data_IF_629945579734
#
_entry.id   IF_629945579734
#
_cell.length_a   1.000
_cell.length_b   1.000
_cell.length_c   1.000
_cell.angle_alpha   90.00
_cell.angle_beta   90.00
_cell.angle_gamma   90.00
#
_symmetry.space_group_name_H-M   'P 1'
#
loop_
_entity.id
_entity.type
_entity.pdbx_description
1 polymer ?
#
# COMPACT_ATOMS: atom_id res chain seq x y z
N UNK A 1 -11.54 16.73 21.91
CA UNK A 1 -10.14 16.03 21.85
C UNK A 1 -10.04 14.96 20.53
N UNK A 2 -9.01 15.21 19.79
CA UNK A 2 -8.24 14.12 18.86
C UNK A 2 -7.06 12.89 19.39
N UNK A 3 -7.83 11.97 19.08
CA UNK A 3 -7.13 10.56 19.71
C UNK A 3 -6.61 9.68 18.04
N UNK A 4 -6.38 8.85 18.31
CA UNK A 4 -5.79 7.90 17.65
C UNK A 4 -7.31 7.37 17.48
N UNK A 5 -7.44 6.86 15.82
CA UNK A 5 -9.01 6.30 15.56
C UNK A 5 -9.32 4.94 16.47
N UNK A 6 -10.40 5.05 16.49
CA UNK A 6 -11.14 4.00 17.11
C UNK A 6 -10.98 2.50 16.38
N UNK A 7 -11.03 1.63 17.26
CA UNK A 7 -10.61 0.13 16.76
C UNK A 7 -9.07 -0.02 16.18
N UNK A 8 -8.02 0.92 16.38
CA UNK A 8 -7.32 0.69 16.06
C UNK A 8 -6.04 0.89 17.41
N UNK A 9 -4.95 0.01 16.94
CA UNK A 9 -3.93 0.67 18.30
C UNK A 9 -2.85 1.47 17.40
N UNK A 10 -2.68 2.75 18.50
CA UNK A 10 -1.69 3.29 17.32
C UNK A 10 0.07 2.62 17.81
N UNK A 11 1.15 3.09 17.27
CA UNK A 11 2.26 2.61 16.88
C UNK A 11 3.18 3.09 17.92
N UNK A 12 2.61 4.49 18.85
CA UNK A 12 3.05 4.87 19.74
C UNK A 12 2.55 4.39 21.23
N UNK A 13 1.12 3.90 21.21
CA UNK A 13 0.69 2.79 21.99
C UNK A 13 1.52 1.69 22.19
N UNK A 14 2.04 0.71 21.26
CA UNK A 14 2.38 -0.88 21.69
C UNK A 14 3.94 -0.11 22.34
N UNK A 15 4.55 0.88 21.78
CA UNK A 15 5.84 0.98 22.06
C UNK A 15 5.79 1.82 23.79
N UNK A 16 4.50 2.56 23.79
CA UNK A 16 4.41 3.27 25.32
C UNK A 16 4.18 1.98 26.53
N UNK A 17 3.35 1.10 25.69
CA UNK A 17 2.74 0.19 27.04
C UNK A 17 3.95 -1.12 27.02
N UNK A 18 5.04 -1.35 26.02
CA UNK A 18 6.07 -2.14 26.40
C UNK A 18 6.43 -1.72 26.74
N UNK A 19 6.99 -0.07 27.25
CA UNK A 19 8.19 0.38 28.42
C UNK A 19 7.43 0.26 29.91
N UNK A 20 6.07 0.73 30.04
CA UNK A 20 5.71 0.36 31.14
C UNK A 20 5.78 -0.73 31.44
N UNK A 21 5.41 -1.66 30.85
CA UNK A 21 5.39 -2.85 31.21
C UNK A 21 6.83 -3.26 31.91
N UNK A 22 7.78 -2.79 31.04
CA UNK A 22 9.21 -3.37 31.41
C UNK A 22 9.87 -1.99 32.60
N UNK A 23 9.12 -1.35 32.73
CA UNK A 23 8.91 -0.60 34.12
C UNK A 23 8.48 -1.03 35.17
N UNK A 24 8.18 -2.30 34.89
CA UNK A 24 6.93 -3.33 35.83
C UNK A 24 6.07 -2.28 36.69
N UNK A 25 5.52 -1.32 35.93
CA UNK A 25 4.12 -0.76 35.87
C UNK A 25 3.30 -0.99 34.71
N UNK A 26 2.39 -2.17 35.19
CA UNK A 26 2.07 -3.58 34.30
C UNK A 26 0.23 -2.58 33.65
N UNK A 27 -0.12 -2.55 32.63
CA UNK A 27 -0.91 -1.38 32.18
C UNK A 27 -1.42 -1.99 31.02
N UNK A 28 -2.85 -2.51 30.61
CA UNK A 28 -3.33 -3.06 29.84
C UNK A 28 -3.04 -2.37 28.22
N UNK A 29 -2.93 -0.85 28.17
CA UNK A 29 -3.19 -0.15 27.01
C UNK A 29 -2.96 1.56 27.48
N UNK A 30 -1.96 2.11 26.86
CA UNK A 30 -1.95 3.40 26.86
C UNK A 30 -2.05 4.02 25.36
N UNK A 31 -2.65 4.89 24.95
CA UNK A 31 -3.09 5.94 24.48
C UNK A 31 -2.92 7.67 24.64
N UNK A 32 -2.59 8.24 23.65
CA UNK A 32 -2.46 9.30 23.57
C UNK A 32 -3.19 10.67 23.11
N UNK A 33 -3.54 11.46 23.26
CA UNK A 33 -4.57 12.61 22.69
C UNK A 33 -3.95 14.03 22.66
N UNK A 34 -4.55 14.85 21.81
CA UNK A 34 -4.54 15.80 21.90
C UNK A 34 -5.87 16.70 22.47
N UNK A 35 -6.01 17.49 23.43
CA UNK A 35 -6.98 17.92 23.65
C UNK A 35 -6.71 19.95 23.27
N UNK A 36 -7.88 20.11 21.91
CA UNK A 36 -8.00 21.29 21.73
C UNK A 36 -8.85 22.13 22.66
N UNK A 37 -8.46 23.35 22.96
CA UNK A 37 -9.52 24.48 23.46
C UNK A 37 -9.73 25.53 22.63
N UNK A 38 -10.57 25.38 22.25
CA UNK A 38 -11.44 26.43 20.77
C UNK A 38 -11.90 27.80 21.71
N UNK A 39 -11.45 29.22 21.36
CA UNK A 39 -12.02 30.24 21.90
C UNK A 39 -12.92 30.93 20.72
N UNK A 40 -13.65 31.82 21.14
CA UNK A 40 -14.80 32.54 20.78
C UNK A 40 -15.71 31.62 19.43
N UNK A 41 -16.00 30.52 19.64
CA UNK A 41 -17.00 29.49 19.17
C UNK A 41 -17.75 28.61 20.39
N UNK A 42 -19.21 28.63 19.63
CA UNK A 42 -20.42 28.22 20.64
C UNK A 42 -20.07 26.50 20.58
N UNK A 43 -20.01 26.51 19.05
CA UNK A 43 -20.30 24.66 18.87
C UNK A 43 -18.85 24.27 17.86
N UNK A 44 -18.39 23.22 17.95
CA UNK A 44 -17.43 22.78 17.18
C UNK A 44 -18.22 22.28 15.91
N UNK A 45 -18.45 22.96 14.65
CA UNK A 45 -18.70 22.25 13.63
C UNK A 45 -17.88 21.03 13.05
N UNK A 46 -18.69 20.48 11.85
CA UNK A 46 -17.72 19.51 11.24
C UNK A 46 -16.60 20.35 10.83
N UNK A 47 -16.76 21.26 9.77
CA UNK A 47 -15.57 21.91 9.16
C UNK A 47 -14.69 22.37 10.47
N UNK A 48 -14.95 22.46 10.99
CA UNK A 48 -14.11 23.01 12.49
C UNK A 48 -13.16 21.50 12.57
N UNK A 49 -13.84 19.94 13.02
CA UNK A 49 -13.25 18.74 13.38
C UNK A 49 -12.79 18.73 12.30
N UNK A 50 -12.50 18.73 11.03
CA UNK A 50 -12.12 18.48 9.94
C UNK A 50 -10.50 19.33 9.75
N UNK A 51 -10.44 20.25 10.05
CA UNK A 51 -9.10 21.21 10.13
C UNK A 51 -8.65 20.18 11.36
N UNK A 52 -8.80 19.84 12.60
CA UNK A 52 -8.13 19.71 13.79
C UNK A 52 -7.81 18.12 13.73
N UNK A 53 -8.34 17.19 12.69
CA UNK A 53 -7.38 15.76 12.87
C UNK A 53 -8.00 15.56 11.25
N UNK A 54 -6.65 14.75 11.48
CA UNK A 54 -7.17 13.72 9.59
C UNK A 54 -7.63 12.24 10.38
N UNK A 55 -8.91 12.73 9.37
CA UNK A 55 -10.09 11.45 9.37
C UNK A 55 -9.24 9.83 8.88
N UNK A 56 -8.51 9.98 8.55
CA UNK A 56 -7.76 8.43 7.95
C UNK A 56 -7.39 7.88 9.76
N UNK A 57 -6.39 7.81 10.49
CA UNK A 57 -6.07 7.99 11.28
C UNK A 57 -6.31 8.04 12.86
N UNK A 58 -7.11 9.36 12.83
CA UNK A 58 -7.45 10.16 14.07
C UNK A 58 -8.82 10.27 14.13
N UNK A 59 -9.43 10.21 15.52
CA UNK A 59 -11.03 10.64 16.02
C UNK A 59 -10.98 11.83 16.52
N UNK A 60 -12.33 12.30 16.64
CA UNK A 60 -12.63 13.49 17.48
C UNK A 60 -13.47 13.13 18.43
N UNK A 61 -13.73 13.21 19.31
CA UNK A 61 -14.55 13.51 20.63
C UNK A 61 -14.70 14.93 21.08
N UNK A 62 -15.67 15.14 21.68
CA UNK A 62 -16.52 16.63 22.16
C UNK A 62 -16.28 16.51 23.94
N UNK A 63 -16.19 15.47 23.73
CA UNK A 63 -15.70 15.00 25.95
C UNK A 63 -14.91 14.03 26.33
N UNK A 64 -13.67 13.95 27.27
CA UNK A 64 -12.37 13.34 27.47
C UNK A 64 -13.16 11.98 27.67
N UNK A 65 -14.66 11.89 28.73
CA UNK A 65 -14.91 10.32 28.83
C UNK A 65 -15.41 8.93 27.55
N UNK A 66 -15.61 10.12 26.54
CA UNK A 66 -15.82 9.63 25.64
C UNK A 66 -15.09 8.73 24.74
N UNK A 67 -13.50 9.27 24.96
CA UNK A 67 -12.19 8.57 24.60
C UNK A 67 -12.13 6.96 25.42
N UNK A 68 -12.98 6.59 26.09
CA UNK A 68 -12.98 5.06 27.18
C UNK A 68 -13.44 4.26 25.57
N UNK A 69 -14.29 4.66 24.15
CA UNK A 69 -14.42 3.78 23.15
C UNK A 69 -13.22 3.07 22.89
N UNK A 70 -11.79 4.03 22.92
CA UNK A 70 -10.52 3.82 22.45
C UNK A 70 -10.10 2.37 23.34
N UNK A 71 -10.68 1.88 24.10
CA UNK A 71 -10.24 0.61 24.51
C UNK A 71 -11.45 -0.50 24.67
N UNK A 72 -12.25 0.19 24.21
CA UNK A 72 -13.55 -1.13 23.76
C UNK A 72 -13.22 -2.00 22.51
N UNK A 73 -13.17 -3.76 22.92
CA UNK A 73 -12.78 -4.90 22.50
C UNK A 73 -14.45 -4.77 21.41
N UNK A 74 -14.24 -5.06 20.10
CA UNK A 74 -14.89 -5.58 19.44
C UNK A 74 -15.01 -7.07 19.49
N UNK A 75 -15.58 -7.97 19.54
CA UNK A 75 -16.50 -9.76 19.18
C UNK A 75 -15.94 -9.79 17.55
N UNK A 76 -15.64 -11.12 17.53
CA UNK A 76 -15.01 -10.76 15.84
C UNK A 76 -16.35 -11.42 15.33
N UNK A 77 -16.56 -11.04 13.93
CA UNK A 77 -18.20 -11.13 13.48
C UNK A 77 -17.72 -12.58 13.45
N UNK A 78 -18.99 -13.62 13.50
CA UNK A 78 -19.18 -14.81 12.76
C UNK A 78 -19.02 -15.04 11.54
N UNK A 79 -18.39 -16.48 11.23
CA UNK A 79 -18.50 -16.60 9.52
C UNK A 79 -19.39 -16.84 8.82
N UNK A 80 -19.58 -16.77 8.02
CA UNK A 80 -21.30 -16.66 7.02
C UNK A 80 -20.75 -17.91 6.26
N UNK A 81 -21.46 -19.12 6.12
CA UNK A 81 -21.55 -19.87 5.23
C UNK A 81 -22.22 -19.55 4.23
N UNK A 82 -21.88 -19.42 2.52
CA UNK A 82 -22.70 -19.51 1.45
C UNK A 82 -23.43 -20.87 1.13
N UNK A 83 -24.56 -20.47 1.31
CA UNK A 83 -24.97 -22.21 0.99
C UNK A 83 -25.38 -22.98 -0.88
N UNK A 84 -23.75 -22.72 -1.01
CA UNK A 84 -23.68 -23.21 -2.87
C UNK A 84 -24.59 -24.85 -2.60
N UNK A 85 -24.80 -25.54 -1.19
CA UNK A 85 -25.13 -27.16 -1.82
C UNK A 85 -26.61 -26.80 -1.69
N UNK A 86 -26.82 -25.71 -1.25
CA UNK A 86 -28.55 -25.75 -1.55
C UNK A 86 -29.18 -24.85 -2.08
N UNK A 87 -28.55 -24.23 -2.70
CA UNK A 87 -29.13 -22.62 -3.85
C UNK A 87 -28.32 -23.00 -4.88
N UNK A 88 -27.57 -23.54 -4.96
CA UNK A 88 -26.08 -23.58 -6.01
C UNK A 88 -25.45 -22.58 -6.43
N UNK A 89 -25.16 -21.95 -7.48
CA UNK A 89 -24.63 -21.05 -8.21
C UNK A 89 -25.57 -19.83 -7.85
N UNK A 90 -26.68 -19.71 -7.59
CA UNK A 90 -27.03 -18.04 -7.29
C UNK A 90 -26.61 -17.54 -5.92
N UNK A 91 -26.67 -18.72 -5.16
CA UNK A 91 -25.84 -18.11 -3.81
C UNK A 91 -24.78 -17.68 -3.85
N UNK A 92 -24.12 -18.25 -4.87
CA UNK A 92 -22.45 -17.45 -5.00
C UNK A 92 -22.83 -16.24 -5.81
N UNK A 93 -23.62 -16.39 -6.77
CA UNK A 93 -23.69 -15.01 -7.43
C UNK A 93 -24.29 -13.79 -6.62
N UNK A 94 -24.74 -14.09 -5.59
CA UNK A 94 -25.39 -13.30 -4.86
C UNK A 94 -24.15 -12.62 -3.91
N UNK A 95 -23.79 -13.53 -3.20
CA UNK A 95 -22.49 -13.50 -2.57
C UNK A 95 -21.75 -12.63 -3.21
N UNK A 96 -21.32 -13.02 -4.24
CA UNK A 96 -19.74 -11.92 -5.14
C UNK A 96 -20.37 -10.73 -5.23
N UNK A 97 -21.69 -9.91 -5.51
CA UNK A 97 -22.27 -8.85 -5.08
C UNK A 97 -22.27 -8.13 -4.04
N UNK A 98 -22.99 -9.19 -3.20
CA UNK A 98 -22.95 -8.67 -1.67
C UNK A 98 -21.58 -8.22 -0.88
N UNK A 99 -20.82 -8.68 -0.75
CA UNK A 99 -19.64 -8.84 -0.80
C UNK A 99 -18.42 -8.01 -1.22
N UNK A 100 -18.58 -8.19 -3.01
CA UNK A 100 -17.37 -7.13 -3.60
C UNK A 100 -16.30 -8.13 -4.30
N UNK A 101 -16.87 -9.05 -4.13
CA UNK A 101 -15.72 -10.47 -4.53
C UNK A 101 -15.09 -10.19 -5.86
N UNK A 102 -15.82 -9.64 -6.87
CA UNK A 102 -15.22 -9.27 -8.56
C UNK A 102 -15.32 -10.63 -9.17
N UNK A 103 -15.75 -11.73 -8.61
CA UNK A 103 -15.08 -13.12 -9.65
C UNK A 103 -16.05 -13.28 -10.38
N UNK A 104 -15.02 -13.89 -11.69
CA UNK A 104 -15.59 -14.00 -13.33
C UNK A 104 -16.57 -15.26 -13.16
N UNK A 105 -17.34 -15.10 -14.05
CA UNK A 105 -19.05 -16.23 -14.47
C UNK A 105 -17.89 -17.90 -14.48
N UNK A 106 -16.68 -17.67 -14.43
CA UNK A 106 -15.94 -19.26 -15.04
C UNK A 106 -15.27 -19.35 -13.47
N UNK A 107 -14.61 -18.11 -13.04
CA UNK A 107 -14.47 -18.60 -11.08
C UNK A 107 -15.59 -18.94 -10.50
N UNK A 108 -17.20 -18.18 -11.11
CA UNK A 108 -18.01 -18.99 -9.62
C UNK A 108 -18.58 -20.29 -10.10
N UNK A 109 -18.46 -20.50 -11.42
CA UNK A 109 -18.76 -22.33 -12.07
C UNK A 109 -17.60 -22.98 -11.10
N UNK A 110 -16.24 -23.01 -11.48
CA UNK A 110 -15.10 -23.59 -10.69
C UNK A 110 -15.42 -23.69 -9.14
N UNK A 111 -15.24 -22.66 -8.32
CA UNK A 111 -15.91 -22.48 -6.97
C UNK A 111 -17.20 -23.46 -6.51
N UNK A 112 -18.07 -23.37 -7.70
CA UNK A 112 -19.53 -24.38 -7.06
C UNK A 112 -19.07 -25.78 -7.30
N UNK A 113 -18.32 -25.98 -8.53
CA UNK A 113 -17.81 -27.51 -8.47
C UNK A 113 -17.05 -28.26 -7.99
N UNK A 114 -16.42 -27.59 -7.31
CA UNK A 114 -14.57 -27.43 -6.27
C UNK A 114 -15.72 -27.95 -4.80
N UNK A 115 -16.53 -27.26 -4.24
CA UNK A 115 -16.58 -26.82 -3.10
C UNK A 115 -17.96 -28.02 -3.11
N UNK A 116 -18.93 -28.33 -4.49
CA UNK A 116 -19.51 -29.33 -4.26
C UNK A 116 -18.79 -30.82 -4.31
N UNK A 117 -17.97 -31.14 -4.83
CA UNK A 117 -17.17 -32.28 -4.80
C UNK A 117 -16.23 -31.91 -3.29
N UNK A 118 -16.16 -31.19 -2.74
CA UNK A 118 -15.99 -30.79 -1.06
C UNK A 118 -16.84 -31.52 0.08
N UNK A 119 -18.02 -31.58 -0.59
CA UNK A 119 -19.42 -31.64 0.12
C UNK A 119 -19.70 -31.00 1.52
N UNK A 120 -19.07 -29.56 1.29
CA UNK A 120 -19.53 -28.61 2.39
C UNK A 120 -19.79 -27.38 1.78
N UNK A 121 -20.10 -26.38 2.65
CA UNK A 121 -20.31 -25.13 2.16
C UNK A 121 -19.33 -23.91 2.50
N UNK A 122 -18.43 -23.30 0.88
CA UNK A 122 -17.68 -21.86 1.82
C UNK A 122 -18.12 -21.08 2.76
N UNK A 123 -16.98 -20.65 3.42
CA UNK A 123 -17.19 -19.20 4.70
C UNK A 123 -17.07 -18.03 3.43
N UNK A 124 -17.82 -16.95 3.62
CA UNK A 124 -17.04 -15.97 3.15
C UNK A 124 -15.83 -15.30 3.17
N UNK A 125 -14.70 -15.93 4.06
CA UNK A 125 -13.24 -15.54 4.21
C UNK A 125 -12.31 -16.62 3.17
N UNK A 126 -13.43 -17.63 2.88
CA UNK A 126 -12.98 -18.64 2.04
C UNK A 126 -12.84 -18.29 0.30
N UNK A 127 -13.98 -17.44 0.22
CA UNK A 127 -14.23 -16.50 -1.07
C UNK A 127 -13.48 -15.63 -1.36
N UNK A 128 -13.38 -14.33 -0.09
CA UNK A 128 -12.50 -13.29 -0.22
C UNK A 128 -10.90 -13.41 -0.30
N UNK A 129 -10.62 -14.64 0.03
CA UNK A 129 -9.09 -15.10 0.43
C UNK A 129 -9.12 -15.86 -1.40
N UNK A 130 -9.72 -16.48 -2.10
CA UNK A 130 -10.02 -17.17 -3.26
C UNK A 130 -9.54 -15.39 -4.34
N UNK A 131 -10.63 -14.62 -3.78
CA UNK A 131 -11.12 -13.48 -4.59
C UNK A 131 -9.76 -12.71 -5.09
N UNK A 132 -8.85 -12.85 -3.46
CA UNK A 132 -8.10 -11.50 -3.59
C UNK A 132 -6.81 -12.80 -4.16
N UNK A 133 -6.44 -13.62 -3.73
CA UNK A 133 -5.68 -14.69 -4.80
C UNK A 133 -5.41 -14.50 -6.40
N UNK A 134 -7.02 -14.39 -6.89
CA UNK A 134 -7.12 -13.83 -8.04
C UNK A 134 -7.06 -13.26 -8.80
N UNK A 135 -6.84 -12.20 -7.88
CA UNK A 135 -6.96 -10.45 -8.62
C UNK A 135 -6.12 -10.18 -9.37
N UNK A 136 -6.22 -8.96 -10.09
CA UNK A 136 -5.45 -8.01 -11.01
C UNK A 136 -3.82 -8.32 -10.24
N UNK A 137 -4.44 -7.63 -8.90
CA UNK A 137 -3.12 -7.43 -8.33
C UNK A 137 -1.60 -8.63 -7.85
N UNK A 138 -2.52 -9.75 -7.43
CA UNK A 138 -1.80 -11.04 -7.20
C UNK A 138 -1.52 -11.65 -8.73
N UNK A 139 -2.24 -11.72 -9.03
CA UNK A 139 -2.29 -13.03 -10.23
C UNK A 139 -2.15 -12.29 -11.69
N UNK A 140 -2.34 -10.69 -11.83
CA UNK A 140 -2.40 -10.75 -13.23
C UNK A 140 -3.49 -10.64 -13.90
N UNK A 141 -4.69 -11.12 -13.74
CA UNK A 141 -5.86 -11.65 -14.55
C UNK A 141 -6.16 -11.32 -15.15
N UNK A 142 -6.33 -10.21 -15.66
CA UNK A 142 -6.29 -9.46 -16.64
C UNK A 142 -5.52 -9.35 -18.06
N UNK A 143 -4.00 -9.26 -17.18
CA UNK A 143 -3.03 -8.61 -17.95
C UNK A 143 -2.16 -10.28 -18.75
N UNK A 144 -2.74 -11.05 -18.05
CA UNK A 144 -2.45 -12.58 -18.33
C UNK A 144 -3.29 -13.45 -19.48
N UNK A 145 -4.48 -12.46 -19.38
CA UNK A 145 -5.61 -13.14 -20.33
C UNK A 145 -5.47 -13.10 -21.64
N UNK A 146 -6.20 -13.95 -22.25
CA UNK A 146 -5.97 -14.49 -24.07
C UNK A 146 -7.01 -13.43 -23.97
N UNK A 147 -7.02 -12.80 -25.37
CA UNK A 147 -8.19 -11.90 -25.52
C UNK A 147 -8.43 -11.92 -27.36
N UNK A 148 -9.03 -11.75 -27.59
CA UNK A 148 -10.06 -11.65 -29.22
C UNK A 148 -10.02 -9.98 -29.40
N UNK A 149 -9.93 -9.58 -30.93
CA UNK A 149 -9.95 -8.41 -31.42
C UNK A 149 -10.90 -8.66 -32.93
N UNK A 150 -11.79 -8.13 -32.83
CA UNK A 150 -12.84 -8.34 -34.13
C UNK A 150 -12.72 -9.76 -34.55
N UNK A 151 -12.79 -10.83 -33.42
CA UNK A 151 -12.62 -12.63 -34.00
C UNK A 151 -11.74 -12.25 -34.31
N UNK A 152 -10.46 -11.96 -33.82
CA UNK A 152 -9.19 -12.63 -34.07
C UNK A 152 -8.73 -12.42 -32.66
N UNK A 153 -8.22 -13.76 -32.28
CA UNK A 153 -7.34 -14.34 -31.22
C UNK A 153 -5.90 -13.98 -31.37
N UNK A 154 -5.95 -13.35 -30.48
CA UNK A 154 -4.10 -12.48 -30.32
C UNK A 154 -3.45 -13.31 -29.92
N UNK A 155 -2.15 -13.63 -30.26
CA UNK A 155 -1.22 -14.46 -30.04
C UNK A 155 0.05 -14.25 -28.48
N UNK A 156 -0.17 -12.68 -28.04
CA UNK A 156 0.64 -12.68 -26.64
C UNK A 156 -1.05 -11.79 -25.65
N UNK A 157 -0.58 -12.39 -24.56
CA UNK A 157 -1.50 -11.91 -23.80
C UNK A 157 -0.65 -10.00 -23.51
N UNK A 158 -1.01 -9.08 -22.64
CA UNK A 158 -0.71 -7.77 -22.47
C UNK A 158 0.39 -8.33 -21.75
N UNK A 159 0.47 -8.87 -21.04
CA UNK A 159 1.91 -9.15 -19.61
C UNK A 159 3.20 -9.92 -20.67
N UNK A 160 2.77 -10.78 -21.53
CA UNK A 160 3.67 -11.56 -22.79
C UNK A 160 4.17 -10.10 -23.53
N UNK A 161 3.29 -8.75 -24.03
CA UNK A 161 4.35 -8.14 -24.91
C UNK A 161 4.65 -7.34 -24.28
N UNK A 162 4.80 -6.66 -22.89
CA UNK A 162 5.82 -6.58 -22.13
C UNK A 162 6.60 -7.49 -21.82
N UNK A 163 6.92 -8.58 -21.59
CA UNK A 163 7.82 -9.46 -21.85
C UNK A 163 9.01 -9.57 -22.64
N UNK A 164 8.28 -9.28 -24.06
CA UNK A 164 8.91 -8.91 -25.17
C UNK A 164 9.81 -8.33 -25.30
N UNK A 165 9.91 -7.24 -24.85
CA UNK A 165 11.18 -5.71 -24.63
C UNK A 165 12.04 -7.42 -24.22
N UNK A 166 12.14 -7.58 -23.39
CA UNK A 166 13.11 -8.25 -22.54
C UNK A 166 13.62 -9.52 -23.65
N UNK A 167 12.91 -9.87 -24.03
CA UNK A 167 13.23 -11.12 -24.53
C UNK A 167 13.82 -10.69 -25.98
N UNK A 168 13.76 -9.40 -26.62
CA UNK A 168 14.67 -9.39 -27.63
C UNK A 168 15.40 -8.27 -27.11
N UNK A 169 15.49 -7.74 -26.08
CA UNK A 169 16.84 -6.74 -25.68
C UNK A 169 17.40 -6.90 -24.26
N UNK A 170 17.84 -8.67 -24.10
CA UNK A 170 17.99 -9.04 -22.62
C UNK A 170 19.27 -8.19 -22.49
N UNK A 171 20.21 -7.38 -23.50
CA UNK A 171 21.62 -7.21 -22.73
C UNK A 171 21.63 -6.59 -21.78
N UNK A 172 22.36 -6.36 -21.18
CA UNK A 172 22.80 -5.89 -19.24
C UNK A 172 21.40 -6.25 -18.45
N UNK A 173 20.67 -7.10 -18.84
CA UNK A 173 19.67 -7.46 -17.89
C UNK A 173 20.18 -8.89 -16.77
N UNK A 174 20.42 -8.21 -15.66
CA UNK A 174 21.14 -9.52 -14.78
C UNK A 174 19.58 -10.44 -14.06
N UNK A 175 18.78 -10.26 -13.21
CA UNK A 175 17.53 -10.45 -13.21
C UNK A 175 16.20 -9.53 -13.28
N UNK A 176 15.21 -10.25 -14.07
CA UNK A 176 13.76 -9.75 -15.05
C UNK A 176 12.87 -10.70 -14.09
N UNK A 177 11.88 -10.51 -13.90
CA UNK A 177 10.38 -11.02 -13.60
C UNK A 177 10.88 -12.92 -12.87
N UNK A 178 11.69 -12.31 -11.60
CA UNK A 178 11.96 -13.64 -11.15
C UNK A 178 12.10 -13.54 -9.01
N UNK A 179 11.59 -12.28 -9.26
CA UNK A 179 11.97 -11.20 -7.93
C UNK A 179 10.92 -10.19 -7.62
N UNK A 180 10.78 -9.67 -6.87
CA UNK A 180 10.39 -8.33 -6.64
C UNK A 180 10.62 -7.14 -6.55
N UNK A 181 11.77 -7.16 -7.46
CA UNK A 181 12.89 -6.06 -7.98
C UNK A 181 13.87 -6.75 -9.64
N UNK A 182 13.96 -5.79 -10.65
CA UNK A 182 14.50 -6.35 -11.19
C UNK A 182 15.94 -5.54 -10.97
N UNK A 183 17.22 -6.03 -11.53
CA UNK A 183 18.74 -5.86 -11.35
C UNK A 183 19.43 -5.84 -12.73
N UNK A 184 20.06 -4.90 -12.80
CA UNK A 184 20.75 -4.38 -14.40
C UNK A 184 22.35 -4.04 -14.08
N UNK A 185 23.31 -4.29 -14.93
CA UNK A 185 24.51 -4.65 -15.03
C UNK A 185 25.01 -2.60 -14.36
N UNK A 186 25.58 -2.46 -13.36
CA UNK A 186 26.39 -1.33 -13.23
C UNK A 186 27.92 -0.99 -13.40
N UNK A 187 28.21 -0.63 -12.58
CA UNK A 187 29.49 0.16 -12.86
C UNK A 187 30.69 -0.98 -11.82
N UNK A 188 31.89 -1.05 -12.84
CA UNK A 188 32.85 -1.18 -11.22
C UNK A 188 33.07 0.02 -10.58
N UNK A 189 33.17 -0.03 -9.47
CA UNK A 189 33.55 0.94 -8.53
C UNK A 189 33.88 0.77 -7.13
N UNK A 190 34.82 1.49 -6.32
CA UNK A 190 35.28 1.16 -5.03
C UNK A 190 34.02 2.26 -3.70
N UNK A 191 33.80 0.93 -3.17
CA UNK A 191 33.31 0.66 -1.72
C UNK A 191 33.51 0.39 -0.38
N UNK A 192 33.64 1.78 -0.17
CA UNK A 192 34.49 2.08 1.60
C UNK A 192 33.39 1.16 2.63
N UNK A 193 33.84 -0.14 3.52
CA UNK A 193 33.12 -0.81 4.17
C UNK A 193 34.10 -1.56 5.16
N UNK A 194 33.34 -1.71 6.10
CA UNK A 194 34.72 -2.91 6.99
C UNK A 194 34.89 -4.01 6.30
N UNK A 195 35.68 -4.57 6.21
CA UNK A 195 36.53 -5.86 5.76
C UNK A 195 36.95 -6.42 6.90
N UNK A 196 37.07 -8.11 7.31
CA UNK A 196 37.99 -8.60 8.19
C UNK A 196 39.44 -8.31 7.07
N UNK A 197 40.03 -8.33 8.01
CA UNK A 197 42.15 -8.05 8.02
C UNK A 197 42.30 -9.49 8.54
N UNK A 198 42.75 -10.16 7.15
CA UNK A 198 43.35 -11.80 7.35
C UNK A 198 44.64 -11.75 7.92
N UNK A 199 45.53 -10.93 8.27
CA UNK A 199 46.80 -10.99 9.04
C UNK A 199 46.18 -10.72 10.99
N UNK A 200 44.94 -10.03 11.13
CA UNK A 200 44.56 -9.14 12.45
C UNK A 200 43.48 -9.81 12.99
N UNK A 201 43.20 -10.40 12.15
CA UNK A 201 41.23 -10.53 12.22
C UNK A 201 40.03 -9.70 12.83
N UNK A 202 40.52 -8.49 12.83
CA UNK A 202 39.57 -7.29 12.89
C UNK A 202 39.25 -6.88 11.63
N UNK A 203 37.96 -6.38 12.04
CA UNK A 203 37.40 -5.70 10.80
C UNK A 203 37.80 -4.01 10.57
N UNK A 204 38.29 -4.08 9.56
CA UNK A 204 38.81 -2.42 9.21
C UNK A 204 38.06 -2.20 8.01
N UNK A 205 37.97 -0.77 8.07
CA UNK A 205 37.32 0.10 6.78
C UNK A 205 38.49 0.23 6.12
N UNK A 206 38.39 -0.49 4.82
CA UNK A 206 39.00 -0.14 3.53
C UNK A 206 38.22 0.04 2.41
N UNK A 207 38.82 0.60 1.21
CA UNK A 207 38.40 0.69 -0.41
C UNK A 207 38.42 -0.63 -0.55
N UNK A 208 36.96 -1.17 -1.51
CA UNK A 208 36.78 -2.38 -2.13
C UNK A 208 36.42 -2.13 -3.35
N UNK A 209 37.05 -2.97 -4.31
CA UNK A 209 36.91 -2.58 -6.24
C UNK A 209 35.75 -3.63 -6.30
N UNK A 210 34.35 -3.58 -6.94
CA UNK A 210 33.56 -4.55 -6.99
C UNK A 210 32.47 -4.16 -8.29
N UNK A 211 31.87 -4.75 -8.89
CA UNK A 211 31.01 -4.36 -9.85
C UNK A 211 29.91 -3.85 -8.85
N UNK A 212 29.47 -2.72 -8.68
CA UNK A 212 27.92 -2.46 -7.78
C UNK A 212 26.76 -2.56 -8.91
N UNK A 213 26.20 -3.83 -9.11
CA UNK A 213 24.96 -3.66 -10.19
C UNK A 213 23.53 -2.36 -9.63
N UNK A 214 22.75 -2.60 -10.10
CA UNK A 214 21.89 -1.37 -9.83
C UNK A 214 20.32 -2.26 -10.01
N UNK A 215 19.97 -2.43 -8.49
CA UNK A 215 18.56 -2.61 -8.56
C UNK A 215 17.38 -1.77 -8.50
N UNK A 216 16.55 -2.25 -8.93
CA UNK A 216 15.24 -1.18 -9.44
C UNK A 216 13.64 -1.86 -9.03
N UNK A 217 12.92 -1.27 -8.68
CA UNK A 217 12.04 -1.27 -8.50
C UNK A 217 11.05 -0.30 -8.03
N UNK A 218 9.69 -0.57 -8.84
CA UNK A 218 8.68 0.20 -8.87
C UNK A 218 7.29 0.38 -8.26
N UNK A 219 7.08 1.31 -7.49
CA UNK A 219 5.96 0.87 -7.20
C UNK A 219 4.65 1.61 -7.42
N UNK A 220 3.46 1.07 -8.09
CA UNK A 220 1.99 1.81 -8.21
C UNK A 220 1.75 2.06 -7.02
N UNK A 221 1.49 3.42 -5.87
CA UNK A 221 0.43 3.52 -5.22
C UNK A 221 -0.80 4.80 -5.42
N UNK A 222 -1.76 4.84 -6.59
CA UNK A 222 -2.31 5.82 -6.86
C UNK A 222 -3.46 5.97 -6.35
N UNK A 223 -4.24 4.76 -5.58
CA UNK A 223 -5.90 4.86 -5.03
C UNK A 223 -5.26 5.27 -2.99
N UNK A 224 -4.69 4.99 -2.43
CA UNK A 224 -4.20 5.15 -1.34
C UNK A 224 -3.96 6.64 -1.27
N UNK A 225 -2.87 7.10 -2.32
CA UNK A 225 -2.28 8.73 -2.49
C UNK A 225 -3.59 9.40 -2.99
N UNK A 226 -4.23 9.40 -3.65
CA UNK A 226 -5.58 9.71 -4.07
C UNK A 226 -6.57 10.18 -2.75
N UNK A 227 -6.81 9.78 -1.36
CA UNK A 227 -7.55 9.24 -0.61
C UNK A 227 -6.80 10.31 0.73
N UNK A 228 -5.56 10.03 1.09
CA UNK A 228 -4.79 10.04 1.91
C UNK A 228 -3.44 10.85 1.36
N UNK A 229 -2.92 11.68 0.50
CA UNK A 229 -1.72 11.83 -0.51
C UNK A 229 -0.57 12.09 0.28
N UNK A 230 -0.03 11.95 1.45
CA UNK A 230 0.79 12.52 1.84
C UNK A 230 1.06 10.33 2.77
N UNK A 231 0.10 10.11 3.73
CA UNK A 231 0.19 8.42 3.98
C UNK A 231 0.44 7.82 3.12
N UNK A 232 -0.32 8.09 1.93
CA UNK A 232 -0.28 7.01 0.51
C UNK A 232 0.43 7.16 -0.26
N UNK A 233 1.73 8.01 -0.33
CA UNK A 233 2.94 8.35 -0.89
C UNK A 233 4.36 8.18 -0.08
N UNK A 234 3.84 8.48 1.58
CA UNK A 234 4.71 7.56 2.11
C UNK A 234 4.69 6.15 2.03
N UNK A 235 3.41 5.07 1.95
CA UNK A 235 3.59 3.74 2.19
C UNK A 235 3.67 3.38 1.11
N UNK A 236 3.49 3.89 -0.26
CA UNK A 236 4.54 3.97 -1.65
C UNK A 236 6.07 3.70 -1.79
N UNK A 237 6.65 4.87 -0.68
CA UNK A 237 8.09 4.54 -0.69
C UNK A 237 8.24 3.43 0.16
N UNK A 238 7.65 3.43 1.10
CA UNK A 238 7.82 1.94 2.18
C UNK A 238 7.85 0.46 1.37
N UNK A 239 6.70 0.80 0.33
CA UNK A 239 6.41 -0.81 -0.57
C UNK A 239 7.57 -1.04 -0.91
N UNK A 240 8.17 -0.17 -1.95
CA UNK A 240 9.62 0.17 -2.91
C UNK A 240 10.59 -0.89 -1.65
N UNK A 241 10.75 -0.05 -0.85
CA UNK A 241 12.07 -0.52 0.13
C UNK A 241 12.04 -1.91 0.94
N UNK A 242 10.68 -1.69 1.05
CA UNK A 242 10.40 -3.44 1.43
C UNK A 242 11.11 -4.52 0.23
N UNK A 243 10.53 -4.42 -0.92
CA UNK A 243 10.75 -5.22 -1.97
C UNK A 243 12.21 -5.14 -2.74
N UNK A 244 13.28 -4.09 -2.63
CA UNK A 244 13.83 -3.84 -2.41
C UNK A 244 15.03 -4.96 -1.59
N UNK A 245 14.33 -4.78 -0.80
CA UNK A 245 15.09 -5.19 1.07
C UNK A 245 15.08 -6.81 0.97
N UNK A 246 13.48 -7.16 0.11
CA UNK A 246 13.47 -9.00 -0.54
C UNK A 246 14.09 -9.52 -1.10
N UNK A 247 14.60 -8.78 -2.03
CA UNK A 247 15.89 -9.69 -2.89
C UNK A 247 16.92 -10.02 -2.33
N UNK A 248 17.18 -9.78 -0.78
CA UNK A 248 18.56 -10.97 -0.22
C UNK A 248 18.89 -9.57 0.27
N UNK A 249 20.04 -10.37 0.87
CA UNK A 249 21.69 -9.60 1.38
C UNK A 249 22.06 -8.53 0.99
N UNK A 250 22.48 -8.76 -0.60
CA UNK A 250 22.78 -7.83 -1.68
C UNK A 250 22.21 -6.12 -1.95
N UNK A 251 20.64 -6.32 -1.81
CA UNK A 251 20.04 -5.27 -1.85
C UNK A 251 19.90 -4.44 -0.63
N UNK A 252 20.53 -2.88 -1.29
CA UNK A 252 20.52 -1.80 -0.51
C UNK A 252 19.81 -0.38 -1.18
N UNK A 253 18.39 -0.27 -0.38
CA UNK A 253 17.53 0.77 -0.80
C UNK A 253 19.01 2.54 -0.88
N UNK A 254 18.95 2.96 -1.99
CA UNK A 254 19.88 4.00 -2.25
C UNK A 254 19.42 5.35 -2.74
N UNK A 255 17.89 5.37 -3.22
CA UNK A 255 17.84 6.49 -3.93
C UNK A 255 16.17 5.78 -3.73
N UNK A 256 15.56 7.57 -3.89
CA UNK A 256 13.94 6.92 -4.15
C UNK A 256 13.05 8.00 -5.15
N UNK A 257 12.79 7.23 -6.27
CA UNK A 257 12.12 8.86 -7.33
C UNK A 257 10.86 8.63 -6.97
N UNK A 258 9.86 9.81 -7.61
CA UNK A 258 8.47 10.09 -7.08
C UNK A 258 7.93 10.79 -8.15
N UNK A 259 6.96 10.00 -8.77
CA UNK A 259 6.29 10.63 -10.00
C UNK A 259 4.72 10.56 -9.68
N UNK A 260 3.93 11.63 -10.21
CA UNK A 260 2.76 11.99 -10.14
C UNK A 260 1.72 12.87 -11.20
N UNK A 261 0.93 11.88 -11.74
CA UNK A 261 0.41 12.09 -12.17
C UNK A 261 -1.30 12.83 -11.91
N UNK A 262 -1.66 13.70 -12.53
CA UNK A 262 -2.95 14.30 -11.90
C UNK A 262 -3.58 15.07 -12.69
N UNK A 263 -5.10 14.98 -12.34
CA UNK A 263 -6.26 15.88 -13.21
C UNK A 263 -5.62 17.77 -13.54
N UNK A 264 -6.43 18.63 -14.19
CA UNK A 264 -6.09 20.11 -13.74
C UNK A 264 -6.07 20.41 -12.33
N UNK A 265 -5.14 21.36 -12.16
CA UNK A 265 -4.92 21.67 -10.35
C UNK A 265 -5.66 22.72 -9.83
N UNK A 266 -6.56 22.97 -10.95
CA UNK A 266 -7.06 24.25 -10.38
C UNK A 266 -7.18 24.94 -9.65
N UNK A 267 -5.64 25.94 -9.68
CA UNK A 267 -5.31 26.70 -8.81
C UNK A 267 -5.84 28.18 -8.43
N UNK A 268 -6.27 27.98 -6.83
CA UNK A 268 -7.14 29.21 -6.63
C UNK A 268 -6.27 30.77 -6.91
N UNK A 269 -7.04 31.44 -8.00
CA UNK A 269 -6.66 32.93 -8.55
C UNK A 269 -5.13 32.76 -9.63
N UNK A 270 -5.12 31.59 -9.73
CA UNK A 270 -4.30 31.21 -11.41
C UNK A 270 -5.04 30.31 -12.16
N UNK A 271 -6.51 30.22 -12.15
CA UNK A 271 -6.50 29.32 -13.33
C UNK A 271 -6.56 29.97 -14.76
N UNK A 272 -6.36 28.09 -15.33
CA UNK A 272 -5.73 28.17 -16.56
C UNK A 272 -7.41 28.21 -17.07
N UNK A 273 -7.18 28.74 -19.07
CA UNK A 273 -8.30 28.87 -20.01
C UNK A 273 -8.66 27.29 -20.19
N UNK A 274 -7.28 25.92 -20.21
CA UNK A 274 -7.65 25.18 -20.40
C UNK A 274 -8.18 24.06 -19.52
N UNK A 275 -8.45 24.65 -18.01
CA UNK A 275 -8.66 23.59 -16.89
C UNK A 275 -10.49 23.99 -16.83
N UNK A 276 -10.86 22.39 -17.30
CA UNK A 276 -12.46 22.19 -16.85
C UNK A 276 -12.89 21.53 -15.77
N UNK A 277 -13.84 21.85 -15.10
CA UNK A 277 -14.39 20.97 -13.40
C UNK A 277 -14.76 19.81 -14.02
N UNK A 278 -14.07 18.66 -14.22
CA UNK A 278 -14.98 17.42 -14.55
C UNK A 278 -15.66 17.39 -13.11
N UNK A 279 -15.27 17.82 -11.96
CA UNK A 279 -15.51 17.02 -10.60
C UNK A 279 -14.52 16.26 -9.95
N UNK A 280 -15.03 15.21 -8.84
CA UNK A 280 -14.24 14.34 -8.51
C UNK A 280 -14.95 13.75 -7.54
N UNK A 281 -14.85 12.24 -6.91
CA UNK A 281 -15.57 11.56 -5.91
C UNK A 281 -15.13 12.20 -4.34
N UNK A 282 -15.96 12.25 -3.71
CA UNK A 282 -15.74 12.75 -2.09
C UNK A 282 -14.76 12.75 -1.03
N UNK A 283 -14.33 10.99 -1.90
CA UNK A 283 -13.53 10.74 -0.96
C UNK A 283 -11.85 11.14 -1.22
N UNK A 284 -11.78 11.76 -2.70
CA UNK A 284 -10.57 12.00 -3.01
C UNK A 284 -10.01 13.08 -3.01
N UNK A 285 -8.91 13.17 -2.64
CA UNK A 285 -8.40 14.57 -2.30
C UNK A 285 -8.28 15.35 -4.15
N UNK A 286 -7.99 16.88 -3.45
CA UNK A 286 -7.87 17.55 -4.86
C UNK A 286 -6.50 17.05 -5.52
N UNK A 287 -6.11 17.32 -7.11
CA UNK A 287 -5.41 17.15 -7.76
C UNK A 287 -4.19 18.26 -7.22
N UNK A 288 -4.32 19.33 -6.92
CA UNK A 288 -3.66 20.05 -6.25
C UNK A 288 -3.07 19.97 -4.79
N UNK A 289 -4.00 18.95 -3.99
CA UNK A 289 -3.51 18.65 -2.67
C UNK A 289 -2.75 17.29 -2.87
N UNK A 290 -2.75 16.23 -3.95
CA UNK A 290 -1.87 15.34 -4.30
C UNK A 290 -0.80 16.08 -4.34
N UNK A 291 -0.83 17.06 -5.19
CA UNK A 291 0.82 17.24 -5.72
C UNK A 291 1.58 18.06 -4.84
N UNK A 292 0.90 18.93 -3.40
CA UNK A 292 1.68 19.54 -2.68
C UNK A 292 1.80 18.42 -1.40
N UNK A 293 1.08 17.77 -0.83
CA UNK A 293 1.19 16.57 0.44
C UNK A 293 2.05 15.54 -0.11
N UNK A 294 1.79 14.88 -1.65
CA UNK A 294 2.38 13.37 -1.94
C UNK A 294 3.50 13.70 -1.52
N UNK A 295 4.30 14.38 -2.65
CA UNK A 295 5.87 14.48 -2.59
C UNK A 295 6.55 14.73 -1.28
N UNK A 296 5.86 15.34 -0.36
CA UNK A 296 6.21 14.91 1.21
C UNK A 296 6.04 13.88 1.84
N UNK A 297 4.83 13.42 1.36
CA UNK A 297 5.09 11.89 2.44
C UNK A 297 6.06 11.05 1.71
N UNK A 298 6.04 10.86 0.49
CA UNK A 298 7.55 9.92 0.16
C UNK A 298 8.70 10.36 0.46
N UNK A 299 8.98 11.67 0.22
CA UNK A 299 10.25 12.21 1.17
C UNK A 299 10.48 12.15 2.43
N UNK A 300 9.24 12.15 3.75
CA UNK A 300 9.18 12.04 4.81
C UNK A 300 9.51 10.56 4.89
N UNK A 301 9.01 9.49 4.40
CA UNK A 301 8.97 7.90 4.28
C UNK A 301 10.65 7.36 4.28
N UNK A 302 11.33 8.48 2.78
CA UNK A 302 12.70 7.96 2.53
C UNK A 302 13.30 8.83 3.30
N UNK A 303 13.60 9.86 3.96
CA UNK A 303 14.35 10.07 5.22
C UNK A 303 14.12 9.42 6.33
N UNK A 304 13.74 8.49 7.13
CA UNK A 304 13.77 7.73 7.83
C UNK A 304 14.40 7.01 7.64
N UNK A 305 14.81 6.15 6.70
CA UNK A 305 15.70 5.46 6.09
C UNK A 305 16.87 6.14 5.25
N UNK A 306 17.17 7.28 5.54
CA UNK A 306 18.56 7.35 5.17
C UNK A 306 18.81 7.33 3.23
N UNK A 307 17.35 7.23 2.87
CA UNK A 307 17.42 7.08 1.11
C UNK A 307 17.11 8.44 1.27
N UNK A 308 17.89 9.00 -0.22
CA UNK A 308 18.02 10.18 -0.41
C UNK A 308 16.18 9.85 -1.53
N UNK A 309 15.77 11.48 -1.68
CA UNK A 309 14.63 11.13 -2.19
C UNK A 309 14.96 12.35 -3.19
N UNK A 310 14.99 11.69 -4.68
CA UNK A 310 15.11 12.13 -6.26
C UNK A 310 13.63 13.23 -6.38
N UNK A 311 14.01 13.53 -6.95
CA UNK A 311 12.61 14.47 -7.98
C UNK A 311 12.69 12.92 -8.90
N UNK A 312 11.00 13.35 -8.97
CA UNK A 312 10.49 12.37 -10.11
C UNK A 312 9.64 13.67 -11.01
N UNK A 313 8.47 13.54 -11.41
CA UNK A 313 7.77 14.32 -12.47
C UNK A 313 6.32 14.61 -11.53
#
# INVERSE_FOLDING_TARGET
LVTPRVGTISPWSSKATDIFANCNTPVHRLERGVLFTLKGISDVSDAVKQVLHDRMTESVFNQIDDAAALFSETDPKPLNAIDILGQGKDALVKANSEFGFALSDEEIDYLVAAFNKLGRNPHDIELMMFAQANSEHCRHKIFGSEWTIDGEKQSLSLFQMIKNTYKESPTDVLSAYKDNASVIVGFDTQRFYPKKDEETGHHVYKYKSQAAHILMKVETHNHPTAIAPFAGAATGSGGEIRDEGATGRGGKPKAGLTGFTVSNLNIPGFEQPWEDNYGKPSRMASPLQIMIDGPLGGAAFNNEFGRPALNGY
#
